data_IF_462515312285
#
_entry.id   IF_462515312285
#
_cell.length_a   1.000
_cell.length_b   1.000
_cell.length_c   1.000
_cell.angle_alpha   90.00
_cell.angle_beta   90.00
_cell.angle_gamma   90.00
#
_symmetry.space_group_name_H-M   'P 1'
#
loop_
_entity.id
_entity.type
_entity.pdbx_description
1 polymer ?
#
# COMPACT_ATOMS: atom_id res chain seq x y z
N UNK A 1 26.07 -60.58 57.07
CA UNK A 1 25.37 -59.27 57.68
C UNK A 1 26.52 -57.92 57.27
N UNK A 2 26.02 -57.14 55.48
CA UNK A 2 26.46 -55.79 55.55
C UNK A 2 25.76 -55.65 54.64
N UNK A 3 24.67 -55.14 54.30
CA UNK A 3 24.20 -54.09 53.50
C UNK A 3 24.69 -52.79 53.33
N UNK A 4 25.41 -52.68 51.26
CA UNK A 4 25.68 -51.81 50.88
C UNK A 4 24.85 -51.22 50.29
N UNK A 5 23.91 -49.62 50.31
CA UNK A 5 23.05 -49.47 49.34
C UNK A 5 23.84 -48.49 48.13
N UNK A 6 23.00 -48.77 47.20
CA UNK A 6 23.28 -48.34 45.84
C UNK A 6 23.47 -47.09 45.93
N UNK A 7 24.66 -46.23 45.38
CA UNK A 7 24.87 -45.27 45.20
C UNK A 7 24.02 -44.34 43.46
N UNK A 8 23.37 -45.16 43.66
CA UNK A 8 22.45 -45.34 41.96
C UNK A 8 21.50 -43.92 41.97
N UNK A 9 20.81 -43.93 43.32
CA UNK A 9 19.73 -42.96 43.63
C UNK A 9 20.11 -41.46 43.76
N UNK A 10 21.72 -40.97 43.57
CA UNK A 10 22.39 -39.67 43.55
C UNK A 10 22.60 -38.88 41.98
N UNK A 11 22.54 -39.89 41.09
CA UNK A 11 22.82 -39.86 39.18
C UNK A 11 21.19 -39.11 38.76
N UNK A 12 19.95 -39.41 39.52
CA UNK A 12 18.75 -39.09 38.42
C UNK A 12 18.03 -37.42 39.20
N UNK A 13 18.90 -36.52 39.74
CA UNK A 13 18.21 -35.62 40.07
C UNK A 13 18.84 -34.45 39.76
N UNK A 14 19.62 -34.55 38.32
CA UNK A 14 20.50 -33.02 37.80
C UNK A 14 19.59 -32.85 36.29
N UNK A 15 18.70 -34.01 35.87
CA UNK A 15 18.38 -33.76 34.45
C UNK A 15 17.58 -32.05 33.88
N UNK A 16 16.65 -31.39 35.50
CA UNK A 16 16.28 -30.51 34.94
C UNK A 16 16.32 -28.91 35.17
N UNK A 17 17.60 -28.81 34.95
CA UNK A 17 18.01 -27.52 34.80
C UNK A 17 18.63 -27.33 33.27
N UNK A 18 16.82 -27.77 32.43
CA UNK A 18 16.72 -27.28 31.50
C UNK A 18 16.90 -25.66 31.23
N UNK A 19 18.62 -25.37 30.66
CA UNK A 19 18.94 -24.19 30.56
C UNK A 19 18.15 -23.06 29.99
N UNK A 20 17.82 -21.72 30.28
CA UNK A 20 17.28 -20.59 29.52
C UNK A 20 18.11 -20.50 28.36
N UNK A 21 18.48 -20.81 27.20
CA UNK A 21 18.59 -20.75 26.36
C UNK A 21 19.17 -18.80 25.78
N UNK A 22 19.91 -18.33 26.53
CA UNK A 22 20.06 -16.80 26.24
C UNK A 22 20.67 -17.15 25.06
N UNK A 23 19.87 -16.57 23.67
CA UNK A 23 20.11 -16.09 22.58
C UNK A 23 20.25 -14.55 22.53
N UNK A 24 21.88 -15.31 21.93
CA UNK A 24 22.92 -13.90 21.84
C UNK A 24 22.14 -12.98 21.74
N UNK A 25 21.71 -11.81 22.14
CA UNK A 25 21.36 -10.77 21.30
C UNK A 25 21.80 -9.86 20.42
N UNK A 26 23.15 -10.61 19.87
CA UNK A 26 23.97 -10.10 18.70
C UNK A 26 23.73 -11.08 17.69
N UNK A 27 23.58 -12.44 17.66
CA UNK A 27 23.07 -12.96 16.85
C UNK A 27 21.81 -12.90 16.35
N UNK A 28 20.85 -12.64 17.20
CA UNK A 28 19.25 -12.20 16.83
C UNK A 28 19.05 -10.63 16.05
N UNK A 29 20.04 -9.94 16.44
CA UNK A 29 20.34 -8.59 15.72
C UNK A 29 20.67 -8.42 14.18
N UNK A 30 21.87 -9.58 14.01
CA UNK A 30 22.68 -10.17 12.70
C UNK A 30 21.21 -10.62 12.08
N UNK A 31 20.49 -11.23 12.63
CA UNK A 31 19.68 -12.10 11.53
C UNK A 31 18.34 -10.89 11.40
N UNK A 32 17.92 -10.55 12.38
CA UNK A 32 16.88 -9.17 11.51
C UNK A 32 17.57 -8.27 10.95
N UNK A 33 18.86 -8.26 10.66
CA UNK A 33 19.35 -6.83 10.00
C UNK A 33 19.43 -7.92 8.40
N UNK A 34 19.99 -8.95 8.67
CA UNK A 34 20.27 -9.97 7.09
C UNK A 34 18.62 -10.03 6.39
N UNK A 35 17.55 -9.99 7.36
CA UNK A 35 16.90 -10.20 7.18
C UNK A 35 15.90 -9.14 6.10
N UNK A 36 15.80 -8.54 7.23
CA UNK A 36 15.55 -6.69 6.15
C UNK A 36 16.32 -6.52 5.28
N UNK A 37 17.44 -6.64 5.00
CA UNK A 37 18.48 -6.42 3.58
C UNK A 37 17.56 -7.09 2.75
N UNK A 38 17.76 -8.24 3.08
CA UNK A 38 16.96 -9.60 1.71
C UNK A 38 15.57 -9.01 1.33
N UNK A 39 15.04 -8.22 2.66
CA UNK A 39 13.31 -7.78 1.96
C UNK A 39 13.60 -6.64 1.37
N UNK A 40 14.60 -6.01 1.83
CA UNK A 40 15.13 -5.15 0.83
C UNK A 40 15.51 -4.57 -0.78
N UNK A 41 16.58 -5.58 -0.70
CA UNK A 41 17.01 -6.43 -2.04
C UNK A 41 15.55 -6.47 -3.05
N UNK A 42 14.92 -7.14 -2.46
CA UNK A 42 13.68 -8.04 -3.51
C UNK A 42 12.73 -6.32 -3.84
N UNK A 43 12.82 -5.44 -3.25
CA UNK A 43 11.98 -3.72 -3.21
C UNK A 43 12.68 -3.66 -4.73
N UNK A 44 12.97 -3.55 -5.79
CA UNK A 44 13.50 -2.48 -6.98
C UNK A 44 12.14 -1.82 -7.43
N UNK A 45 12.45 -0.77 -7.33
CA UNK A 45 11.59 -0.02 -8.07
C UNK A 45 11.23 -0.12 -9.06
N UNK A 46 10.52 -0.64 -9.79
CA UNK A 46 10.07 -0.66 -11.00
C UNK A 46 9.82 0.29 -11.41
N UNK A 47 10.66 1.13 -12.91
CA UNK A 47 10.51 1.91 -13.86
C UNK A 47 8.64 2.31 -13.93
N UNK A 48 7.89 3.24 -13.62
CA UNK A 48 7.13 3.15 -13.82
C UNK A 48 6.43 3.36 -15.52
N UNK A 49 5.14 2.54 -15.73
CA UNK A 49 5.89 2.83 -17.33
C UNK A 49 4.94 3.80 -17.68
N UNK A 50 5.96 4.30 -19.15
CA UNK A 50 5.34 5.33 -19.95
C UNK A 50 3.93 5.09 -20.41
N UNK A 51 2.66 5.78 -19.97
CA UNK A 51 1.17 6.45 -20.49
C UNK A 51 1.11 6.30 -21.48
N UNK A 52 0.52 5.69 -22.09
CA UNK A 52 -0.18 6.61 -23.22
C UNK A 52 -0.98 7.80 -22.93
N UNK A 53 -0.88 9.32 -23.73
CA UNK A 53 -1.73 10.32 -23.44
C UNK A 53 -3.16 9.92 -24.09
N UNK A 54 -3.98 9.44 -22.95
CA UNK A 54 -5.51 9.34 -23.84
C UNK A 54 -5.78 10.35 -24.34
N UNK A 55 -7.03 10.44 -25.67
CA UNK A 55 -7.79 10.66 -26.40
C UNK A 55 -9.01 10.22 -25.90
N UNK A 56 -9.87 11.36 -25.87
CA UNK A 56 -11.07 10.92 -25.04
C UNK A 56 -11.20 10.56 -23.40
N UNK A 57 -12.48 10.54 -22.92
CA UNK A 57 -13.32 10.31 -21.62
C UNK A 57 -12.49 8.95 -21.11
N UNK A 58 -12.11 8.94 -20.03
CA UNK A 58 -11.84 7.69 -19.06
C UNK A 58 -12.77 6.60 -18.46
N UNK A 59 -13.11 5.55 -19.29
CA UNK A 59 -13.93 4.77 -19.07
C UNK A 59 -13.16 3.35 -18.09
N UNK A 60 -12.06 3.39 -17.82
CA UNK A 60 -11.78 2.95 -16.23
C UNK A 60 -10.68 3.63 -16.09
N UNK A 61 -10.46 3.40 -14.27
CA UNK A 61 -10.26 4.26 -13.17
C UNK A 61 -8.46 4.37 -13.80
N UNK A 62 -8.02 3.03 -14.38
CA UNK A 62 -6.60 3.16 -14.21
C UNK A 62 -6.23 3.86 -15.42
N UNK A 63 -7.02 4.37 -16.21
CA UNK A 63 -6.50 5.58 -17.63
C UNK A 63 -6.24 6.87 -16.95
N UNK A 64 -6.73 6.86 -15.56
CA UNK A 64 -6.43 8.34 -15.06
C UNK A 64 -4.88 8.45 -14.48
N UNK A 65 -4.40 7.00 -14.41
CA UNK A 65 -3.08 7.33 -14.22
C UNK A 65 -2.03 8.14 -15.06
N UNK A 66 -1.08 8.93 -14.30
CA UNK A 66 0.04 9.90 -15.33
C UNK A 66 -0.83 11.04 -15.25
N UNK A 67 -1.86 11.08 -15.52
CA UNK A 67 -3.28 12.62 -16.18
C UNK A 67 -2.47 13.43 -14.74
N UNK A 68 -2.50 14.69 -15.09
CA UNK A 68 -2.53 15.96 -14.61
C UNK A 68 -3.45 16.62 -14.12
N UNK A 69 -3.27 16.82 -12.66
CA UNK A 69 -4.61 17.55 -11.70
C UNK A 69 -5.37 18.72 -13.16
N UNK A 70 -5.10 19.29 -13.75
CA UNK A 70 -5.38 20.07 -14.77
C UNK A 70 -6.84 18.84 -15.67
N UNK A 71 -6.02 17.81 -16.41
CA UNK A 71 -6.67 17.17 -17.25
C UNK A 71 -8.16 16.66 -16.53
N UNK A 72 -7.70 15.86 -15.29
CA UNK A 72 -8.41 15.56 -14.19
C UNK A 72 -9.78 16.63 -14.46
N UNK A 73 -9.86 17.97 -13.58
CA UNK A 73 -10.34 18.49 -13.66
C UNK A 73 -11.03 19.34 -15.01
N UNK A 74 -10.88 19.07 -15.95
CA UNK A 74 -11.29 19.27 -17.46
C UNK A 74 -12.33 18.05 -17.53
N UNK A 75 -12.00 16.79 -17.19
CA UNK A 75 -13.37 15.60 -17.38
C UNK A 75 -13.72 15.94 -16.56
N UNK A 76 -13.81 15.90 -14.90
CA UNK A 76 -14.46 15.26 -14.17
C UNK A 76 -14.63 16.53 -12.77
N UNK A 77 -14.49 17.79 -13.25
CA UNK A 77 -14.65 18.95 -12.96
C UNK A 77 -14.23 19.41 -11.70
N UNK A 78 -14.52 20.01 -10.51
CA UNK A 78 -13.91 20.12 -9.35
C UNK A 78 -14.12 19.06 -8.52
N UNK A 79 -13.02 18.45 -7.66
CA UNK A 79 -13.46 17.35 -6.39
C UNK A 79 -13.72 17.99 -5.56
N UNK A 80 -14.85 17.25 -5.01
CA UNK A 80 -15.94 17.37 -3.65
C UNK A 80 -14.66 17.28 -2.60
N UNK A 81 -13.40 16.84 -2.21
CA UNK A 81 -12.98 17.17 -1.43
C UNK A 81 -11.16 16.63 -1.92
N UNK A 82 -10.37 17.94 -1.32
CA UNK A 82 -8.79 17.66 -1.56
C UNK A 82 -8.36 17.46 -0.41
N UNK A 83 -7.00 16.99 -0.11
CA UNK A 83 -6.41 17.03 0.84
C UNK A 83 -4.95 16.57 0.57
N UNK A 84 -3.91 17.61 1.52
CA UNK A 84 -2.51 17.59 1.04
C UNK A 84 -1.85 16.50 2.11
N UNK A 85 -1.27 15.64 1.36
CA UNK A 85 -0.29 14.11 2.69
C UNK A 85 0.94 14.38 1.90
N UNK A 86 1.82 15.24 3.13
CA UNK A 86 3.16 15.13 2.32
C UNK A 86 3.18 16.07 1.22
N UNK A 87 4.13 15.14 -0.23
CA UNK A 87 4.30 15.75 -1.24
C UNK A 87 3.16 15.30 -2.07
N UNK A 88 2.05 14.52 -1.62
CA UNK A 88 0.82 14.02 -2.22
C UNK A 88 -0.39 14.87 -2.05
N UNK A 89 -1.25 14.78 -3.09
CA UNK A 89 -2.44 15.20 -2.72
C UNK A 89 -3.69 14.02 -3.06
N UNK A 90 -4.71 13.93 -2.48
CA UNK A 90 -5.61 12.90 -1.71
C UNK A 90 -7.19 13.89 -2.35
N UNK A 91 -8.02 13.29 -3.84
CA UNK A 91 -8.58 14.08 -3.98
C UNK A 91 -10.12 13.01 -4.14
N UNK A 92 -11.23 13.22 -4.07
CA UNK A 92 -12.25 12.69 -4.00
C UNK A 92 -13.40 13.13 -4.60
N UNK A 93 -14.00 12.25 -5.95
CA UNK A 93 -14.63 13.03 -6.54
C UNK A 93 -16.00 11.88 -6.25
N UNK A 94 -17.23 12.95 -5.93
CA UNK A 94 -18.67 12.17 -5.24
C UNK A 94 -19.34 12.39 -5.76
N UNK A 95 -20.51 11.41 -6.62
CA UNK A 95 -22.17 11.59 -6.79
C UNK A 95 -22.81 10.79 -6.30
N UNK A 96 -24.04 10.81 -5.64
CA UNK A 96 -24.58 10.11 -4.92
C UNK A 96 -24.57 8.82 -4.99
N UNK A 97 -24.16 7.98 -6.11
CA UNK A 97 -24.11 6.47 -6.38
C UNK A 97 -22.49 6.15 -6.70
N UNK A 98 -21.69 7.30 -7.20
CA UNK A 98 -20.14 6.74 -7.03
C UNK A 98 -19.09 7.70 -6.43
N UNK A 99 -17.96 7.02 -6.21
CA UNK A 99 -17.10 7.86 -5.67
C UNK A 99 -15.67 7.63 -6.72
N UNK A 100 -15.29 8.25 -6.35
CA UNK A 100 -13.55 8.32 -7.54
C UNK A 100 -12.48 8.27 -6.39
N UNK A 101 -11.80 7.69 -5.71
CA UNK A 101 -10.49 7.89 -4.98
C UNK A 101 -9.68 8.15 -6.36
N UNK A 102 -9.06 9.40 -5.79
CA UNK A 102 -7.62 9.99 -6.90
C UNK A 102 -6.31 10.10 -5.70
N UNK A 103 -4.61 9.41 -6.01
CA UNK A 103 -3.82 10.26 -5.62
C UNK A 103 -3.25 10.82 -6.52
N UNK A 104 -2.51 11.86 -6.02
CA UNK A 104 -1.42 12.72 -7.32
C UNK A 104 -0.47 12.44 -6.15
N UNK A 105 0.88 12.25 -7.34
CA UNK A 105 2.20 12.09 -6.25
C UNK A 105 3.35 12.97 -7.76
N UNK A 106 4.08 13.39 -6.84
CA UNK A 106 5.28 14.28 -7.50
C UNK A 106 5.98 12.99 -8.43
N UNK A 107 6.88 12.68 -9.52
CA UNK A 107 8.20 12.31 -9.50
C UNK A 107 9.12 12.33 -8.58
N UNK A 108 10.15 11.67 -8.18
CA UNK A 108 11.70 11.49 -7.45
C UNK A 108 12.51 12.42 -7.62
N UNK A 109 12.04 13.46 -9.32
CA UNK A 109 12.55 14.87 -9.57
C UNK A 109 12.36 15.74 -8.99
N UNK A 110 12.68 16.98 -8.14
CA UNK A 110 12.74 18.01 -7.86
C UNK A 110 12.19 19.23 -8.49
N UNK A 111 11.14 19.65 -8.18
CA UNK A 111 9.93 20.54 -8.76
C UNK A 111 8.98 19.84 -9.50
N UNK A 112 8.81 18.57 -9.95
CA UNK A 112 8.32 17.34 -10.72
C UNK A 112 6.73 17.80 -10.92
N UNK A 113 6.23 18.02 -11.69
CA UNK A 113 4.47 18.23 -11.53
C UNK A 113 4.00 17.34 -11.36
N UNK A 114 2.54 17.40 -10.47
CA UNK A 114 1.76 16.20 -10.46
C UNK A 114 0.77 15.68 -11.09
N UNK A 115 1.44 13.87 -10.58
CA UNK A 115 0.51 12.76 -11.13
C UNK A 115 -0.42 11.98 -11.04
N UNK A 116 -1.48 11.67 -11.48
CA UNK A 116 -2.01 10.22 -10.80
C UNK A 116 -0.86 9.37 -10.49
N UNK A 117 -0.74 8.74 -9.00
CA UNK A 117 -0.07 7.66 -9.36
C UNK A 117 -1.11 6.83 -9.08
N UNK A 118 -2.14 6.55 -8.47
CA UNK A 118 -3.68 5.66 -8.37
C UNK A 118 -4.70 6.81 -8.41
N UNK A 119 -5.51 5.55 -8.82
CA UNK A 119 -6.81 5.67 -8.69
C UNK A 119 -8.16 4.65 -8.99
N UNK A 120 -8.95 4.84 -8.20
CA UNK A 120 -10.36 3.74 -8.09
C UNK A 120 -11.31 4.62 -7.93
N UNK A 121 -12.19 3.52 -9.08
CA UNK A 121 -13.68 3.81 -8.40
C UNK A 121 -14.59 3.14 -7.76
N UNK A 122 -15.70 3.51 -7.16
CA UNK A 122 -15.96 2.66 -6.22
C UNK A 122 -17.85 3.03 -6.29
N UNK A 123 -18.65 1.98 -6.24
CA UNK A 123 -20.26 2.15 -6.18
C UNK A 123 -20.27 2.60 -4.46
N UNK A 124 -20.94 3.79 -4.47
CA UNK A 124 -21.98 4.18 -3.19
C UNK A 124 -22.66 3.76 -3.03
N UNK A 125 -23.53 3.29 -1.76
CA UNK A 125 -24.82 2.90 -1.38
C UNK A 125 -24.62 1.21 -1.77
N UNK A 126 -25.65 0.17 -1.95
CA UNK A 126 -26.26 -1.16 -2.10
C UNK A 126 -25.87 -1.61 -3.32
N UNK A 127 -26.17 -0.90 -4.45
CA UNK A 127 -26.55 -1.26 -5.88
C UNK A 127 -24.97 -1.27 -6.52
N UNK A 128 -24.96 -2.35 -7.44
CA UNK A 128 -23.54 -2.81 -7.80
C UNK A 128 -23.12 -1.89 -8.66
N UNK A 129 -22.29 -1.06 -9.62
CA UNK A 129 -21.89 -0.32 -10.81
C UNK A 129 -20.43 -0.85 -10.66
N UNK A 130 -20.35 -0.62 -12.39
CA UNK A 130 -19.19 -0.63 -12.87
C UNK A 130 -18.36 0.55 -13.06
N UNK A 131 -17.07 0.43 -13.24
CA UNK A 131 -16.51 1.77 -13.31
C UNK A 131 -16.63 2.64 -14.43
N UNK A 132 -17.01 2.09 -15.80
CA UNK A 132 -17.18 2.66 -16.83
C UNK A 132 -18.80 3.45 -16.13
N UNK A 133 -19.46 3.10 -15.48
CA UNK A 133 -21.07 3.86 -15.35
C UNK A 133 -20.67 4.63 -14.30
N UNK A 134 -19.77 4.60 -13.63
CA UNK A 134 -19.11 5.55 -11.97
C UNK A 134 -18.61 7.12 -12.61
N UNK A 135 -17.63 6.71 -14.08
CA UNK A 135 -17.16 7.50 -14.45
C UNK A 135 -17.55 8.62 -15.72
N UNK A 136 -18.27 7.97 -15.95
CA UNK A 136 -19.51 8.22 -16.72
C UNK A 136 -20.74 9.50 -16.34
N UNK A 137 -21.01 8.86 -14.98
CA UNK A 137 -21.61 9.85 -14.16
C UNK A 137 -21.05 11.04 -13.30
N UNK A 138 -19.65 11.00 -13.37
CA UNK A 138 -19.46 11.88 -12.53
C UNK A 138 -18.70 13.18 -13.77
N UNK A 139 -18.48 12.58 -14.93
CA UNK A 139 -18.70 13.78 -16.13
C UNK A 139 -19.75 14.96 -16.53
N UNK A 140 -21.02 13.31 -16.55
CA UNK A 140 -22.55 14.80 -16.30
C UNK A 140 -22.27 15.44 -15.16
N UNK A 141 -22.07 15.45 -14.09
CA UNK A 141 -21.95 16.14 -13.50
C UNK A 141 -21.46 17.51 -13.51
N UNK A 142 -20.19 16.86 -14.02
CA UNK A 142 -19.13 18.00 -14.34
C UNK A 142 -19.48 18.68 -15.14
N UNK A 143 -20.18 18.61 -15.92
CA UNK A 143 -21.18 19.40 -17.32
C UNK A 143 -22.32 20.38 -16.91
N UNK A 144 -23.10 20.10 -15.59
CA UNK A 144 -24.01 20.58 -15.33
C UNK A 144 -23.24 22.28 -14.77
#
# INVERSE_FOLDING_TARGET
MARRPPLIALLLLGACAAQPSSADPHAVLQEVLQNYRANLAGMQPTSAPVLPRLEGMPIRATQLLGQSPSTLRRWLGEPSLRRKEGEAQIWLFQTPFCHLDVVLDREDAPGSPLRVSYAAARAAGTERRTEAACLSELERQASL
#
